data_IF_995209408975
#
_entry.id   IF_995209408975
#
_cell.length_a   1.000
_cell.length_b   1.000
_cell.length_c   1.000
_cell.angle_alpha   90.00
_cell.angle_beta   90.00
_cell.angle_gamma   90.00
#
_symmetry.space_group_name_H-M   'P 1'
#
loop_
_entity.id
_entity.type
_entity.pdbx_description
1 polymer ?
#
# COMPACT_ATOMS: atom_id res chain seq x y z
N UNK A 1 -12.44 -13.63 -9.21
CA UNK A 1 -12.92 -12.48 -10.11
C UNK A 1 -11.83 -11.56 -10.42
N UNK A 2 -11.93 -11.11 -11.76
CA UNK A 2 -10.70 -10.12 -12.03
C UNK A 2 -11.00 -8.61 -11.31
N UNK A 3 -10.35 -7.95 -10.99
CA UNK A 3 -10.73 -6.13 -10.54
C UNK A 3 -11.66 -5.37 -11.12
N UNK A 4 -11.43 -5.44 -12.28
CA UNK A 4 -12.52 -4.77 -13.47
C UNK A 4 -13.74 -5.00 -13.69
N UNK A 5 -14.07 -6.14 -13.16
CA UNK A 5 -15.83 -6.58 -12.70
C UNK A 5 -16.04 -6.56 -11.59
N UNK A 6 -15.71 -5.83 -10.45
CA UNK A 6 -16.64 -5.20 -8.97
C UNK A 6 -17.02 -3.66 -9.37
N UNK A 7 -16.09 -2.71 -9.97
CA UNK A 7 -16.60 -1.67 -10.02
C UNK A 7 -16.13 -0.42 -10.91
N UNK A 8 -16.55 0.64 -11.45
CA UNK A 8 -16.10 1.96 -11.97
C UNK A 8 -14.72 2.18 -12.12
N UNK A 9 -13.90 1.52 -12.84
CA UNK A 9 -12.66 1.95 -12.91
C UNK A 9 -12.11 3.65 -13.49
N UNK A 10 -11.73 4.09 -13.05
CA UNK A 10 -11.58 5.34 -13.19
C UNK A 10 -9.46 5.94 -13.53
N UNK A 11 -8.85 6.19 -14.44
CA UNK A 11 -7.66 6.66 -14.18
C UNK A 11 -7.53 7.45 -13.49
N UNK A 12 -6.10 7.09 -12.72
CA UNK A 12 -5.77 8.43 -12.25
C UNK A 12 -5.26 10.05 -12.65
N UNK A 13 -5.58 10.62 -12.35
CA UNK A 13 -5.14 12.17 -12.97
C UNK A 13 -4.22 12.70 -13.49
N UNK A 14 -2.91 11.90 -13.54
CA UNK A 14 -1.43 11.55 -13.84
C UNK A 14 -1.48 10.43 -14.72
N UNK A 15 -2.32 9.65 -14.85
CA UNK A 15 -2.38 8.25 -15.21
C UNK A 15 -1.59 8.52 -16.57
N UNK A 16 -1.70 9.12 -17.98
CA UNK A 16 -1.04 8.95 -19.12
C UNK A 16 0.28 9.23 -18.94
N UNK A 17 0.70 9.89 -18.44
CA UNK A 17 2.05 10.24 -18.16
C UNK A 17 3.00 9.64 -17.29
N UNK A 18 2.55 8.17 -16.42
CA UNK A 18 2.79 7.78 -15.46
C UNK A 18 3.67 6.61 -16.10
N UNK A 19 4.67 6.21 -15.37
CA UNK A 19 5.49 5.47 -15.34
C UNK A 19 4.60 3.76 -15.31
N UNK A 20 3.70 3.54 -14.81
CA UNK A 20 2.74 2.51 -14.98
C UNK A 20 2.01 2.05 -16.08
N UNK A 21 1.93 3.20 -17.05
CA UNK A 21 1.83 2.84 -18.27
C UNK A 21 2.29 2.13 -18.92
N UNK A 22 3.97 2.30 -18.96
CA UNK A 22 4.74 1.79 -19.67
C UNK A 22 4.84 0.47 -19.81
N UNK A 23 5.52 -0.26 -21.12
CA UNK A 23 5.69 -1.37 -21.01
C UNK A 23 6.84 -1.70 -21.25
N UNK A 24 7.57 -3.00 -20.88
CA UNK A 24 8.70 -3.72 -21.12
C UNK A 24 9.67 -2.90 -22.59
N UNK A 25 9.08 -2.50 -23.42
CA UNK A 25 9.87 -2.02 -24.95
C UNK A 25 10.02 -0.53 -24.66
N UNK A 26 9.66 0.22 -23.74
CA UNK A 26 9.48 1.54 -23.53
C UNK A 26 10.76 1.47 -21.98
N UNK A 27 10.73 0.71 -21.00
CA UNK A 27 11.69 0.40 -20.43
C UNK A 27 11.51 -0.74 -19.27
N UNK A 28 13.23 -1.43 -19.96
CA UNK A 28 13.44 -2.69 -19.32
C UNK A 28 13.25 -2.86 -18.24
N UNK A 29 12.65 -4.28 -17.98
CA UNK A 29 13.02 -4.70 -16.38
C UNK A 29 11.85 -3.97 -15.56
N UNK A 30 10.83 -3.06 -16.10
CA UNK A 30 9.81 -2.25 -15.49
C UNK A 30 8.77 -3.35 -14.68
N UNK A 31 8.85 -3.22 -13.11
CA UNK A 31 8.07 -4.39 -12.44
C UNK A 31 7.12 -3.43 -11.62
N UNK A 32 6.24 -3.99 -11.02
CA UNK A 32 5.56 -3.26 -9.44
C UNK A 32 6.46 -3.69 -8.81
N UNK A 33 6.93 -2.79 -7.81
CA UNK A 33 7.43 -2.70 -6.33
C UNK A 33 6.31 -3.70 -5.36
N UNK A 34 5.93 -2.65 -4.43
CA UNK A 34 4.65 -3.18 -3.80
C UNK A 34 3.52 -2.13 -4.22
N UNK A 35 2.43 -2.47 -3.21
CA UNK A 35 1.31 -1.85 -3.89
C UNK A 35 0.39 -1.69 -2.57
N UNK A 36 0.11 -0.33 -2.39
CA UNK A 36 -0.97 -0.11 -1.31
C UNK A 36 -2.52 0.37 -1.69
N UNK A 37 -3.44 0.57 -1.12
CA UNK A 37 -4.60 1.10 -1.31
C UNK A 37 -5.06 1.80 -0.36
N UNK A 38 -5.35 3.10 -0.75
CA UNK A 38 -5.90 3.74 0.23
C UNK A 38 -7.68 4.39 -0.02
N UNK A 39 -8.09 4.32 1.03
CA UNK A 39 -9.85 4.61 1.38
C UNK A 39 -10.36 6.20 1.01
N UNK A 40 -10.64 6.14 -0.17
CA UNK A 40 -11.16 7.77 -0.06
C UNK A 40 -12.05 7.91 0.72
N UNK A 41 -13.32 6.89 0.03
CA UNK A 41 -14.50 6.72 0.50
C UNK A 41 -15.09 5.09 1.08
N UNK A 42 -16.24 4.97 1.57
CA UNK A 42 -16.54 3.70 2.14
C UNK A 42 -16.84 2.90 0.48
N UNK A 43 -17.16 3.67 -0.49
CA UNK A 43 -17.57 2.88 -1.61
C UNK A 43 -16.61 3.32 -2.71
N UNK A 44 -15.24 3.85 -2.24
CA UNK A 44 -14.14 4.19 -3.45
C UNK A 44 -12.96 3.50 -2.96
N UNK A 45 -12.58 3.22 -3.87
CA UNK A 45 -10.75 2.74 -3.37
C UNK A 45 -10.09 3.86 -4.36
N UNK A 46 -8.56 3.96 -4.13
CA UNK A 46 -7.24 4.41 -4.98
C UNK A 46 -6.11 3.44 -4.95
N UNK A 47 -5.74 2.87 -5.85
CA UNK A 47 -4.63 1.86 -5.86
C UNK A 47 -3.26 2.54 -5.93
N UNK A 48 -2.19 2.56 -5.51
CA UNK A 48 -1.06 2.85 -5.70
C UNK A 48 -0.24 1.87 -5.67
N UNK A 49 1.29 2.15 -6.57
CA UNK A 49 1.90 1.58 -6.79
C UNK A 49 3.46 2.50 -6.95
N UNK A 50 4.42 1.73 -6.77
CA UNK A 50 5.76 2.04 -6.20
C UNK A 50 6.37 1.24 -7.76
N UNK A 51 7.10 1.80 -9.13
CA UNK A 51 7.70 1.12 -10.01
C UNK A 51 9.05 0.97 -9.91
N UNK A 52 9.82 -0.77 -9.94
CA UNK A 52 11.04 -0.76 -10.18
C UNK A 52 11.39 -1.12 -11.37
N UNK A 53 12.40 -0.38 -11.67
CA UNK A 53 13.14 -0.45 -12.89
C UNK A 53 14.82 -0.24 -13.06
N UNK A 54 15.07 -0.62 -14.34
CA UNK A 54 17.05 -0.45 -14.75
C UNK A 54 17.07 0.91 -15.01
N UNK A 55 17.52 2.24 -14.48
CA UNK A 55 17.77 3.16 -14.91
C UNK A 55 18.85 2.51 -16.29
N UNK A 56 18.76 4.01 -17.19
CA UNK A 56 19.85 3.83 -18.18
C UNK A 56 20.56 4.45 -17.74
N UNK A 57 20.97 5.45 -16.77
CA UNK A 57 22.28 5.86 -16.35
C UNK A 57 22.35 5.50 -14.68
N UNK A 58 22.91 5.08 -14.55
CA UNK A 58 23.33 4.40 -12.64
C UNK A 58 23.56 5.52 -11.57
N UNK A 59 24.20 6.54 -12.50
CA UNK A 59 25.04 7.42 -11.90
C UNK A 59 23.66 8.80 -11.56
N UNK A 60 22.62 8.52 -11.75
CA UNK A 60 22.36 9.76 -11.97
C UNK A 60 21.03 8.98 -10.85
N UNK A 61 20.96 7.79 -10.28
CA UNK A 61 19.30 7.37 -9.46
C UNK A 61 20.67 6.11 -8.35
N UNK A 62 19.83 6.43 -7.23
CA UNK A 62 20.11 5.61 -6.23
C UNK A 62 19.76 4.35 -6.34
N UNK A 63 20.35 3.12 -6.59
CA UNK A 63 20.21 1.89 -7.13
C UNK A 63 20.11 1.02 -5.95
N UNK A 64 19.64 -0.24 -6.11
CA UNK A 64 19.94 -0.96 -5.22
C UNK A 64 21.14 -2.00 -5.74
N UNK A 65 21.33 -3.15 -4.67
CA UNK A 65 22.51 -4.30 -5.07
C UNK A 65 22.45 -4.90 -6.58
N UNK A 66 20.98 -4.77 -6.86
CA UNK A 66 20.59 -5.14 -8.30
C UNK A 66 20.93 -4.66 -9.36
N UNK A 67 20.43 -3.17 -9.05
CA UNK A 67 20.89 -1.83 -10.17
C UNK A 67 19.30 -1.68 -10.51
N UNK A 68 18.52 -1.58 -9.48
CA UNK A 68 17.07 -1.07 -9.62
C UNK A 68 17.30 0.29 -8.97
N UNK A 69 16.27 1.03 -9.40
CA UNK A 69 15.81 2.02 -8.44
C UNK A 69 13.87 1.69 -8.42
N UNK A 70 13.79 2.42 -7.56
CA UNK A 70 12.54 2.60 -7.43
C UNK A 70 11.89 3.94 -7.18
N UNK A 71 10.22 3.81 -7.55
CA UNK A 71 9.43 5.44 -7.92
C UNK A 71 8.99 5.23 -5.88
N UNK A 72 8.63 6.69 -5.81
CA UNK A 72 7.24 6.66 -4.94
C UNK A 72 5.88 6.26 -5.03
N UNK A 73 4.71 5.90 -4.06
CA UNK A 73 4.39 5.31 -4.48
C UNK A 73 3.56 6.26 -5.71
N UNK A 74 3.15 5.97 -6.86
CA UNK A 74 2.08 6.39 -7.67
C UNK A 74 0.66 6.04 -8.04
N UNK A 75 0.00 7.07 -8.15
CA UNK A 75 -1.45 6.74 -7.86
C UNK A 75 -1.74 5.84 -9.86
N UNK A 76 -2.20 4.47 -9.61
CA UNK A 76 -2.80 3.56 -10.46
C UNK A 76 -3.67 3.81 -10.84
N UNK A 77 -4.81 3.57 -10.64
CA UNK A 77 -6.56 3.78 -10.79
C UNK A 77 -7.17 3.63 -9.73
N UNK A 78 -8.38 4.34 -9.54
CA UNK A 78 -9.58 4.77 -9.17
C UNK A 78 -10.80 3.62 -9.35
N UNK A 79 -11.04 2.59 -8.05
CA UNK A 79 -12.29 2.22 -8.47
C UNK A 79 -13.56 2.31 -7.40
N UNK A 80 -14.52 2.94 -8.32
CA UNK A 80 -15.65 3.85 -7.64
C UNK A 80 -16.85 2.43 -7.76
N UNK A 81 -17.77 3.24 -7.36
CA UNK A 81 -19.31 2.38 -7.54
C UNK A 81 -19.47 1.02 -6.43
N UNK A 82 -18.50 0.93 -5.50
CA UNK A 82 -17.85 -0.49 -4.77
C UNK A 82 -18.96 -0.55 -3.60
N UNK A 83 -19.79 -1.74 -3.34
CA UNK A 83 -19.63 -1.77 -1.47
C UNK A 83 -19.04 -1.90 -0.79
N UNK A 84 -18.98 -1.30 0.43
CA UNK A 84 -18.10 -1.11 1.69
C UNK A 84 -17.41 -2.77 1.62
N UNK A 85 -18.22 -4.08 1.48
CA UNK A 85 -17.61 -5.45 1.55
C UNK A 85 -16.23 -5.23 0.57
N UNK A 86 -16.68 -5.19 -0.91
CA UNK A 86 -15.61 -4.82 -1.74
C UNK A 86 -14.79 -4.20 -1.64
N UNK A 87 -14.68 -2.83 -0.95
CA UNK A 87 -13.65 -2.22 -0.95
C UNK A 87 -12.83 -2.47 0.45
N UNK A 88 -13.15 -3.15 0.98
CA UNK A 88 -12.39 -3.79 2.66
C UNK A 88 -11.47 -4.97 2.22
N UNK A 89 -12.53 -5.43 0.71
CA UNK A 89 -11.78 -7.10 0.27
C UNK A 89 -9.99 -6.58 -0.45
N UNK A 90 -10.90 -5.19 -1.32
CA UNK A 90 -9.52 -4.61 -2.19
C UNK A 90 -8.38 -3.74 -1.20
N UNK A 91 -8.93 -3.17 0.01
CA UNK A 91 -7.86 -3.06 0.55
C UNK A 91 -7.03 -3.55 1.26
N UNK A 92 -7.27 -4.79 1.60
CA UNK A 92 -6.67 -5.91 2.21
C UNK A 92 -5.88 -6.83 1.60
N UNK A 93 -6.66 -7.18 0.66
CA UNK A 93 -6.28 -8.19 -0.92
C UNK A 93 -4.98 -7.77 -1.31
N UNK A 94 -5.00 -6.75 -1.79
CA UNK A 94 -4.43 -6.07 -3.52
C UNK A 94 -2.61 -6.28 -2.66
N UNK A 95 -2.59 -5.65 -1.71
CA UNK A 95 -1.11 -5.21 -1.23
C UNK A 95 -0.44 -6.42 -1.07
N UNK A 96 -1.26 -7.48 -0.30
CA UNK A 96 -0.94 -9.18 -0.33
C UNK A 96 -0.92 -9.44 -1.47
N UNK A 97 -1.26 -9.79 -2.25
CA UNK A 97 -1.95 -10.37 -3.71
C UNK A 97 -0.10 -9.38 -4.44
N UNK A 98 0.17 -8.51 -3.98
CA UNK A 98 1.71 -7.65 -4.80
C UNK A 98 2.57 -8.30 -4.15
N UNK A 99 2.93 -8.26 -2.73
CA UNK A 99 3.96 -8.74 -1.65
C UNK A 99 4.35 -10.00 -1.78
N UNK A 100 3.22 -11.13 -2.32
CA UNK A 100 3.43 -12.81 -2.41
C UNK A 100 3.88 -12.53 -3.70
N UNK A 101 3.47 -11.75 -4.99
CA UNK A 101 3.46 -11.70 -6.26
C UNK A 101 3.96 -13.43 -6.53
N UNK A 102 4.82 -14.07 -7.65
CA UNK A 102 5.10 -15.22 -7.89
C UNK A 102 3.82 -15.94 -8.76
N UNK A 103 2.75 -14.99 -9.36
CA UNK A 103 1.65 -16.01 -9.98
C UNK A 103 0.18 -15.86 -9.05
N UNK A 104 0.34 -15.58 -7.31
CA UNK A 104 -0.65 -15.07 -6.63
C UNK A 104 -1.92 -14.70 -7.66
N UNK A 105 -2.95 -15.21 -6.89
CA UNK A 105 -4.51 -14.25 -7.20
C UNK A 105 -4.33 -13.86 -8.94
N UNK A 106 -3.16 -14.80 -9.62
CA UNK A 106 -2.93 -14.52 -11.20
C UNK A 106 -2.43 -12.93 -11.36
N UNK A 107 -1.77 -12.74 -10.10
CA UNK A 107 -1.07 -11.75 -10.22
C UNK A 107 0.55 -11.66 -11.00
N UNK A 108 1.08 -10.83 -12.00
CA UNK A 108 2.90 -10.84 -12.26
C UNK A 108 3.34 -9.58 -12.44
N UNK A 109 4.25 -9.33 -11.23
CA UNK A 109 5.16 -7.71 -11.56
C UNK A 109 5.24 -7.54 -12.47
N UNK A 110 5.80 -8.21 -13.43
CA UNK A 110 6.60 -7.92 -14.21
C UNK A 110 5.80 -6.96 -15.51
N UNK A 111 6.01 -5.80 -16.14
CA UNK A 111 5.69 -5.39 -17.00
C UNK A 111 6.23 -6.27 -18.74
N UNK A 112 5.15 -6.66 -19.38
CA UNK A 112 5.96 -7.13 -21.05
C UNK A 112 5.57 -6.17 -22.25
N UNK A 113 5.89 -6.14 -23.74
CA UNK A 113 5.82 -5.97 -24.74
C UNK A 113 4.31 -5.26 -24.63
N UNK A 114 3.74 -5.98 -24.08
CA UNK A 114 2.18 -5.34 -24.33
C UNK A 114 1.21 -5.35 -23.38
N UNK A 115 1.74 -5.25 -22.11
CA UNK A 115 0.96 -5.05 -21.04
C UNK A 115 1.93 -4.18 -19.89
N UNK A 116 1.37 -3.13 -19.20
CA UNK A 116 1.37 -2.09 -18.22
C UNK A 116 1.40 -2.96 -17.23
N UNK A 117 2.36 -2.12 -16.13
CA UNK A 117 1.88 -2.40 -14.70
C UNK A 117 0.28 -1.77 -14.18
N UNK A 118 -0.20 -0.91 -15.02
CA UNK A 118 -2.04 -1.29 -14.86
C UNK A 118 -2.24 -2.49 -15.32
N UNK A 119 -1.90 -2.74 -16.21
CA UNK A 119 -2.81 -4.14 -17.25
C UNK A 119 -2.18 -5.05 -15.44
N UNK A 120 -1.12 -5.26 -15.16
CA UNK A 120 -0.87 -6.40 -14.77
C UNK A 120 -1.88 -6.09 -13.31
N UNK A 121 -1.75 -4.88 -12.84
CA UNK A 121 -2.39 -4.79 -11.39
C UNK A 121 -4.09 -4.86 -11.77
N UNK A 122 -4.56 -4.91 -12.82
CA UNK A 122 -5.99 -5.09 -12.76
C UNK A 122 -6.13 -6.30 -13.66
N UNK A 123 -5.19 -7.48 -13.58
CA UNK A 123 -5.48 -8.93 -13.86
C UNK A 123 -5.32 -9.50 -12.64
N UNK A 124 -5.03 -8.77 -10.96
CA UNK A 124 -5.40 -9.40 -10.38
C UNK A 124 -6.96 -10.32 -10.33
N UNK A 125 -7.15 -11.25 -9.77
CA UNK A 125 -8.14 -12.29 -9.61
C UNK A 125 -8.21 -11.99 -8.05
N UNK A 126 -9.37 -11.02 -7.49
CA UNK A 126 -9.91 -11.31 -5.93
C UNK A 126 -10.90 -12.94 -5.81
N UNK A 127 -10.64 -13.13 -4.48
CA UNK A 127 -12.05 -14.32 -4.27
C UNK A 127 -13.41 -13.50 -4.62
N UNK A 128 -14.00 -14.55 -4.76
CA UNK A 128 -15.72 -14.03 -4.57
C UNK A 128 -16.05 -13.54 -3.24
N UNK A 129 -16.63 -12.14 -3.08
CA UNK A 129 -16.87 -11.45 -1.77
C UNK A 129 -17.67 -12.25 -0.94
N UNK A 130 -18.78 -12.88 -1.52
CA UNK A 130 -19.90 -13.66 -0.93
C UNK A 130 -19.45 -15.04 -0.19
N UNK A 131 -17.88 -15.84 -0.54
CA UNK A 131 -17.36 -16.74 0.03
C UNK A 131 -16.42 -16.21 1.25
N UNK A 132 -15.90 -15.05 1.23
CA UNK A 132 -14.76 -14.41 1.80
C UNK A 132 -15.73 -13.43 2.78
N UNK A 133 -16.68 -13.32 2.66
CA UNK A 133 -17.49 -12.05 3.63
C UNK A 133 -17.29 -12.11 5.09
N UNK A 134 -17.65 -13.57 5.44
CA UNK A 134 -17.81 -13.71 7.14
C UNK A 134 -16.31 -13.71 7.34
N UNK A 135 -15.37 -14.31 6.92
CA UNK A 135 -13.98 -14.88 7.22
C UNK A 135 -13.40 -13.15 7.28
N UNK A 136 -13.46 -11.84 6.13
CA UNK A 136 -13.23 -10.51 6.55
C UNK A 136 -13.44 -9.93 7.03
N UNK A 137 -14.89 -10.02 7.82
CA UNK A 137 -15.75 -9.60 8.74
C UNK A 137 -14.93 -9.64 10.10
N UNK A 138 -14.37 -10.93 10.21
CA UNK A 138 -13.92 -11.52 11.26
C UNK A 138 -12.30 -10.87 11.34
N UNK A 139 -11.89 -10.84 10.53
CA UNK A 139 -10.44 -10.19 10.19
C UNK A 139 -10.72 -8.90 10.56
N UNK A 140 -11.30 -8.28 9.93
CA UNK A 140 -11.23 -6.31 10.38
C UNK A 140 -11.95 -6.09 11.77
N UNK A 141 -12.65 -7.04 12.47
CA UNK A 141 -12.60 -6.53 14.04
C UNK A 141 -11.93 -6.91 14.56
N UNK A 142 -10.95 -7.82 13.90
CA UNK A 142 -9.85 -8.43 14.54
C UNK A 142 -8.70 -6.74 14.57
N UNK A 143 -8.74 -6.82 13.05
CA UNK A 143 -7.70 -5.46 13.10
C UNK A 143 -7.98 -4.60 14.20
N UNK A 144 -9.28 -4.13 13.32
CA UNK A 144 -9.93 -2.52 14.58
C UNK A 144 -9.26 -2.81 16.02
N UNK A 145 -9.76 -3.99 16.68
CA UNK A 145 -9.73 -4.34 18.62
C UNK A 145 -8.06 -3.91 18.39
N UNK A 146 -6.52 -4.99 17.30
CA UNK A 146 -5.46 -4.44 17.80
C UNK A 146 -5.03 -3.20 17.80
N UNK A 147 -6.03 -2.21 16.64
CA UNK A 147 -5.68 -0.39 16.57
C UNK A 147 -5.80 0.15 18.13
N UNK A 148 -7.34 -0.24 18.25
CA UNK A 148 -8.18 0.30 19.39
C UNK A 148 -6.84 -0.33 20.71
N UNK A 149 -5.84 -1.06 20.71
CA UNK A 149 -5.39 -1.73 21.67
C UNK A 149 -4.06 -0.40 21.50
N UNK A 150 -3.82 -0.67 20.46
CA UNK A 150 -2.23 0.23 19.75
C UNK A 150 -2.72 1.46 20.68
N UNK A 151 -3.66 2.28 20.31
CA UNK A 151 -4.03 3.19 20.49
C UNK A 151 -3.94 3.98 22.40
N UNK A 152 -4.41 3.03 22.38
CA UNK A 152 -4.34 2.39 24.31
C UNK A 152 -3.18 2.16 25.15
N UNK A 153 -1.84 1.73 24.38
CA UNK A 153 -0.53 1.88 24.61
C UNK A 153 -0.25 3.07 24.65
N UNK A 154 -0.09 3.63 23.55
CA UNK A 154 0.54 5.03 22.92
C UNK A 154 -0.17 6.04 24.44
N UNK A 155 -1.39 6.14 24.83
CA UNK A 155 -1.71 6.71 25.51
C UNK A 155 -1.06 6.50 26.80
N UNK A 156 -1.14 4.90 27.44
CA UNK A 156 -1.08 4.69 28.29
C UNK A 156 0.60 5.29 28.61
N UNK A 157 1.56 5.24 27.56
CA UNK A 157 2.64 5.44 27.67
C UNK A 157 3.22 6.83 27.49
N UNK A 158 2.63 7.87 27.55
CA UNK A 158 2.21 9.17 27.59
C UNK A 158 2.33 9.41 28.97
N UNK A 159 1.10 8.68 29.09
CA UNK A 159 1.17 8.71 30.44
C UNK A 159 1.51 8.55 31.98
N UNK A 160 2.50 7.23 31.58
CA UNK A 160 3.82 7.10 31.99
C UNK A 160 4.52 8.17 32.32
N UNK A 161 4.72 8.67 31.56
CA UNK A 161 6.42 9.64 30.78
C UNK A 161 5.66 10.59 31.45
N UNK A 162 4.50 11.21 31.65
CA UNK A 162 4.04 12.40 32.31
C UNK A 162 4.42 12.15 34.24
N UNK A 163 3.53 10.98 34.72
CA UNK A 163 4.03 10.61 35.86
C UNK A 163 5.56 10.37 36.18
N UNK A 164 6.49 9.60 35.61
CA UNK A 164 7.56 9.92 35.69
C UNK A 164 8.58 11.11 36.03
N UNK A 165 7.74 12.13 34.94
CA UNK A 165 8.73 13.73 35.08
C UNK A 165 7.95 14.29 36.35
N UNK A 166 6.96 13.59 36.30
CA UNK A 166 6.61 14.70 38.29
C UNK A 166 6.62 13.91 39.20
N UNK A 167 7.62 12.68 39.30
CA UNK A 167 7.55 11.60 40.23
C UNK A 167 9.15 12.17 40.52
N UNK A 168 9.69 12.58 39.89
CA UNK A 168 11.30 13.17 39.39
C UNK A 168 11.42 14.36 39.43
N UNK A 169 10.29 15.14 39.28
CA UNK A 169 10.39 16.67 39.66
C UNK A 169 11.31 17.20 38.02
N UNK A 170 11.55 16.55 36.81
CA UNK A 170 12.02 16.79 35.81
C UNK A 170 11.43 18.49 35.57
N UNK A 171 12.37 19.60 34.99
CA UNK A 171 12.37 20.40 34.36
C UNK A 171 12.52 20.13 33.09
N UNK A 172 11.59 20.94 32.16
CA UNK A 172 11.37 21.28 30.91
C UNK A 172 12.68 20.59 30.03
N UNK A 173 13.68 21.41 30.26
CA UNK A 173 15.28 20.55 29.56
C UNK A 173 15.56 19.80 29.83
N UNK A 174 15.14 19.32 30.87
CA UNK A 174 15.61 17.62 31.43
C UNK A 174 15.12 16.59 31.12
N UNK A 175 13.47 17.00 30.26
CA UNK A 175 12.50 16.51 29.54
C UNK A 175 13.14 16.19 28.13
N UNK A 176 13.47 17.22 27.79
CA UNK A 176 14.01 17.40 26.43
C UNK A 176 15.19 16.41 25.72
N UNK A 177 16.11 16.34 27.11
CA UNK A 177 16.93 15.64 26.54
C UNK A 177 16.34 13.58 26.97
N UNK A 178 15.60 13.52 27.47
CA UNK A 178 15.17 12.38 27.83
C UNK A 178 14.31 12.01 26.42
N UNK A 179 14.05 12.63 25.99
CA UNK A 179 13.16 12.70 24.79
C UNK A 179 14.10 12.08 23.05
N UNK A 180 15.11 12.95 23.15
CA UNK A 180 16.02 13.00 22.60
C UNK A 180 17.11 11.92 22.81
N UNK A 181 16.64 10.87 23.72
CA UNK A 181 17.53 10.07 24.32
C UNK A 181 16.74 8.49 23.37
N UNK A 182 15.36 8.79 23.17
CA UNK A 182 14.48 7.59 23.71
C UNK A 182 14.09 7.46 22.05
N UNK A 183 14.17 8.51 21.15
CA UNK A 183 13.54 8.50 19.74
C UNK A 183 14.45 8.00 18.77
#
# INVERSE_FOLDING_TARGET
MAIPKLGLIQPSEHSPDSVLQETSDEKPNLRVGTARVERESPNTVLIETTARYKPNDEDAHETDRWGYTETAYLPAFRITDLTETEADLIEHFVPVAVDEAGGFANFRETATKTNSLIDRLKAIELPDVDDVADDLENYLNTKERAEELDAKIEQTDQLIDEIVYELYGLTDEEIEIVEEAVS
#
